data_IF_841618102072
#
_entry.id   IF_841618102072
#
_cell.length_a   1.000
_cell.length_b   1.000
_cell.length_c   1.000
_cell.angle_alpha   90.00
_cell.angle_beta   90.00
_cell.angle_gamma   90.00
#
_symmetry.space_group_name_H-M   'P 1'
#
loop_
_entity.id
_entity.type
_entity.pdbx_description
1 polymer ?
#
# COMPACT_ATOMS: atom_id res chain seq x y z
N UNK A 1 -19.13 -10.27 -5.02
CA UNK A 1 -17.42 -10.97 -4.63
C UNK A 1 -16.87 -10.39 -6.17
N UNK A 2 -16.83 -10.44 -7.50
CA UNK A 2 -16.24 -10.15 -8.66
C UNK A 2 -16.43 -8.25 -8.49
N UNK A 3 -17.32 -7.89 -8.34
CA UNK A 3 -17.71 -6.72 -7.91
C UNK A 3 -16.61 -5.89 -7.32
N UNK A 4 -16.48 -6.35 -5.61
CA UNK A 4 -15.56 -6.42 -4.52
C UNK A 4 -14.55 -6.09 -5.02
N UNK A 5 -13.51 -7.30 -5.60
CA UNK A 5 -12.41 -7.66 -5.47
C UNK A 5 -11.71 -6.24 -6.75
N UNK A 6 -12.34 -6.28 -7.58
CA UNK A 6 -12.44 -4.87 -8.89
C UNK A 6 -12.19 -3.85 -8.27
N UNK A 7 -13.49 -2.66 -7.30
CA UNK A 7 -13.30 -1.94 -6.83
C UNK A 7 -11.78 -2.05 -5.37
N UNK A 8 -11.82 -2.96 -5.06
CA UNK A 8 -11.15 -2.81 -4.25
C UNK A 8 -9.39 -2.66 -4.80
N UNK A 9 -8.98 -3.71 -5.86
CA UNK A 9 -7.75 -3.88 -6.90
C UNK A 9 -7.68 -2.30 -7.29
N UNK A 10 -8.80 -1.57 -7.16
CA UNK A 10 -8.69 -0.01 -8.01
C UNK A 10 -8.02 0.88 -6.68
N UNK A 11 -8.74 0.67 -5.77
CA UNK A 11 -7.75 1.58 -4.39
C UNK A 11 -6.38 0.79 -4.50
N UNK A 12 -5.67 -0.19 -4.93
CA UNK A 12 -3.98 -0.73 -4.61
C UNK A 12 -4.04 0.27 -5.57
N UNK A 13 -4.55 -0.10 -7.29
CA UNK A 13 -3.71 0.69 -8.36
C UNK A 13 -3.51 2.16 -8.26
N UNK A 14 -4.79 2.72 -7.54
CA UNK A 14 -4.67 4.51 -7.00
C UNK A 14 -3.01 4.96 -6.25
N UNK A 15 -3.01 4.06 -5.29
CA UNK A 15 -1.71 4.18 -4.21
C UNK A 15 -0.66 3.88 -4.68
N UNK A 16 -0.22 2.74 -5.65
CA UNK A 16 0.63 2.53 -6.03
C UNK A 16 1.50 3.94 -7.02
N UNK A 17 0.50 4.27 -7.69
CA UNK A 17 0.49 5.95 -8.73
C UNK A 17 0.95 7.21 -7.78
N UNK A 18 0.41 7.10 -6.80
CA UNK A 18 0.32 7.89 -5.63
C UNK A 18 1.78 8.32 -5.10
N UNK A 19 2.37 6.59 -4.58
CA UNK A 19 3.48 6.53 -3.99
C UNK A 19 4.69 6.89 -5.72
N UNK A 20 4.37 6.41 -6.69
CA UNK A 20 5.42 6.50 -7.23
C UNK A 20 5.35 7.78 -7.98
N UNK A 21 4.75 9.06 -7.91
CA UNK A 21 4.33 10.33 -7.77
C UNK A 21 5.73 10.97 -6.76
N UNK A 22 5.55 10.29 -5.68
CA UNK A 22 6.13 10.57 -3.98
C UNK A 22 7.47 10.34 -3.91
N UNK A 23 7.74 8.68 -4.87
CA UNK A 23 9.37 8.31 -4.79
C UNK A 23 10.29 9.46 -5.83
N UNK A 24 9.71 10.00 -6.94
CA UNK A 24 10.72 10.75 -8.01
C UNK A 24 10.26 12.04 -7.97
N UNK A 25 11.44 12.68 -7.82
CA UNK A 25 12.35 13.79 -7.41
C UNK A 25 11.68 14.82 -8.43
N UNK A 26 11.11 14.28 -9.50
CA UNK A 26 10.45 14.79 -11.17
C UNK A 26 9.02 15.92 -10.36
N UNK A 27 8.59 14.81 -9.53
CA UNK A 27 7.19 15.31 -8.88
C UNK A 27 7.11 15.50 -7.88
N UNK A 28 7.85 15.04 -7.12
CA UNK A 28 7.48 15.25 -5.10
C UNK A 28 7.84 16.49 -4.93
N UNK A 29 7.81 17.27 -5.86
CA UNK A 29 7.85 18.83 -5.10
C UNK A 29 9.26 19.19 -4.47
N UNK A 30 10.48 18.87 -4.45
CA UNK A 30 11.65 18.91 -3.48
C UNK A 30 12.20 18.02 -2.90
N UNK A 31 11.28 17.34 -2.72
CA UNK A 31 11.87 15.77 -1.76
C UNK A 31 13.09 15.08 -2.48
N UNK A 32 14.06 13.97 -1.56
CA UNK A 32 14.90 13.79 -1.85
C UNK A 32 14.14 12.21 -2.44
N UNK A 33 15.52 12.04 -3.80
CA UNK A 33 14.81 10.86 -4.37
C UNK A 33 14.90 9.36 -3.93
N UNK A 34 13.64 8.64 -3.90
CA UNK A 34 12.88 7.59 -3.55
C UNK A 34 12.64 7.81 -1.56
N UNK A 35 12.79 9.37 -1.04
CA UNK A 35 12.58 9.56 0.07
C UNK A 35 13.88 9.10 0.38
N UNK A 36 14.42 9.20 -0.01
CA UNK A 36 16.08 8.56 1.14
C UNK A 36 16.25 10.03 1.98
N UNK A 37 16.43 9.30 3.39
CA UNK A 37 16.72 10.61 4.60
C UNK A 37 18.11 10.54 4.77
N UNK A 38 19.39 9.90 3.69
CA UNK A 38 20.66 9.69 3.76
C UNK A 38 21.27 11.21 3.36
N UNK A 39 22.36 11.93 3.70
CA UNK A 39 22.75 12.98 3.35
C UNK A 39 23.84 12.99 3.76
N UNK A 40 25.50 14.06 2.50
CA UNK A 40 26.52 13.50 2.99
C UNK A 40 27.17 12.55 1.82
N UNK A 41 28.03 11.99 2.56
CA UNK A 41 28.92 11.26 1.69
C UNK A 41 28.15 9.54 1.74
N UNK A 42 27.71 9.30 2.69
CA UNK A 42 26.66 8.28 2.42
C UNK A 42 24.83 7.81 1.29
N UNK A 43 25.07 9.16 1.02
CA UNK A 43 23.78 9.40 0.11
C UNK A 43 24.07 9.20 -0.81
N UNK A 44 24.58 8.46 -1.96
CA UNK A 44 25.11 7.70 -3.14
C UNK A 44 24.65 6.00 -2.86
N UNK A 45 24.90 5.69 -1.89
CA UNK A 45 24.91 4.33 -1.15
C UNK A 45 23.62 3.90 -0.61
N UNK A 46 22.96 4.91 -0.28
CA UNK A 46 21.39 4.62 -0.34
C UNK A 46 20.33 4.54 -1.13
N UNK A 47 19.55 3.89 -0.92
CA UNK A 47 18.35 3.35 -1.65
C UNK A 47 16.67 4.30 -1.29
N UNK A 48 17.06 4.27 -0.41
CA UNK A 48 15.75 4.74 0.58
C UNK A 48 14.23 4.18 0.31
N UNK A 49 12.92 4.36 -0.07
CA UNK A 49 11.80 3.57 -0.35
C UNK A 49 11.72 2.79 -2.03
N UNK A 50 13.17 2.82 -2.63
CA UNK A 50 13.26 1.58 -4.01
C UNK A 50 12.64 0.25 -3.90
N UNK A 51 13.14 0.14 -2.97
CA UNK A 51 12.50 -1.44 -2.84
C UNK A 51 11.28 -1.91 -2.38
N UNK A 52 10.79 -1.18 -1.31
CA UNK A 52 9.09 -0.89 -0.83
C UNK A 52 8.64 -0.51 -2.53
N UNK A 53 8.67 0.45 -3.33
CA UNK A 53 8.17 0.97 -4.62
C UNK A 53 7.72 -0.13 -5.86
N UNK A 54 9.01 -0.93 -5.60
CA UNK A 54 8.95 -2.61 -6.23
C UNK A 54 7.83 -3.45 -5.98
N UNK A 55 7.77 -3.77 -4.60
CA UNK A 55 7.05 -4.93 -3.52
C UNK A 55 5.65 -4.12 -3.75
N UNK A 56 5.19 -2.75 -4.23
CA UNK A 56 4.10 -2.32 -4.10
C UNK A 56 3.87 -2.52 -5.55
N UNK A 57 4.30 -2.36 -6.68
CA UNK A 57 4.53 -2.54 -8.00
C UNK A 57 3.98 -3.94 -8.45
N UNK A 58 4.63 -4.62 -8.03
CA UNK A 58 4.44 -6.21 -7.90
C UNK A 58 2.50 -6.79 -7.16
N UNK A 59 2.43 -6.16 -5.92
CA UNK A 59 1.17 -7.03 -5.30
C UNK A 59 0.39 -6.03 -5.72
N UNK A 60 0.11 -4.75 -6.68
CA UNK A 60 -0.57 -4.13 -7.07
C UNK A 60 -0.52 -4.94 -8.46
N UNK A 61 -0.01 -5.38 -9.54
CA UNK A 61 -0.24 -6.18 -10.59
C UNK A 61 -0.89 -6.97 -10.53
N UNK A 62 -0.42 -8.10 -9.21
CA UNK A 62 -1.23 -9.54 -8.91
C UNK A 62 -2.48 -9.11 -8.32
N UNK A 63 -2.81 -8.17 -7.89
CA UNK A 63 -4.22 -7.31 -6.97
C UNK A 63 -5.19 -7.40 -8.83
N UNK A 64 -4.73 -6.58 -9.37
CA UNK A 64 -5.38 -6.42 -10.41
C UNK A 64 -5.47 -7.65 -11.78
N UNK A 65 -4.69 -8.81 -11.69
CA UNK A 65 -4.12 -9.79 -12.73
C UNK A 65 -5.55 -10.90 -12.24
N UNK A 66 -5.90 -10.59 -10.84
CA UNK A 66 -7.24 -11.08 -9.78
C UNK A 66 -8.58 -10.72 -10.05
N UNK A 67 -8.53 -9.69 -10.78
CA UNK A 67 -9.84 -9.44 -11.74
C UNK A 67 -10.92 -10.00 -12.58
N UNK A 68 -10.41 -11.34 -12.93
CA UNK A 68 -11.33 -11.46 -13.41
C UNK A 68 -12.60 -12.72 -12.82
N UNK A 69 -13.62 -12.23 -13.66
CA UNK A 69 -14.59 -12.31 -12.72
C UNK A 69 -14.96 -13.73 -12.94
N UNK A 70 -14.87 -14.67 -11.57
CA UNK A 70 -14.86 -16.04 -12.01
C UNK A 70 -16.51 -16.37 -11.74
N UNK A 71 -17.45 -15.32 -11.45
CA UNK A 71 -19.26 -15.96 -11.75
C UNK A 71 -19.14 -15.92 -13.36
N UNK A 72 -18.44 -15.50 -14.26
CA UNK A 72 -18.55 -16.01 -15.50
C UNK A 72 -18.38 -17.27 -16.05
N UNK A 73 -17.45 -18.00 -15.31
CA UNK A 73 -17.03 -19.35 -15.49
C UNK A 73 -17.95 -20.45 -14.98
N UNK A 74 -18.96 -20.54 -14.98
CA UNK A 74 -20.19 -21.83 -15.19
C UNK A 74 -20.19 -22.77 -15.74
N UNK A 75 -20.19 -23.96 -15.03
CA UNK A 75 -19.52 -25.46 -16.01
C UNK A 75 -20.79 -26.24 -15.51
N UNK A 76 -21.42 -26.97 -15.99
CA UNK A 76 -22.44 -28.19 -16.04
C UNK A 76 -21.80 -29.15 -15.49
N UNK A 77 -22.57 -29.65 -14.57
CA UNK A 77 -22.08 -30.83 -13.61
C UNK A 77 -23.69 -31.44 -13.36
N UNK A 78 -23.06 -32.66 -12.55
CA UNK A 78 -24.46 -33.53 -12.54
C UNK A 78 -25.78 -34.06 -13.68
N UNK A 79 -24.90 -34.07 -14.56
CA UNK A 79 -25.68 -34.93 -15.81
C UNK A 79 -26.85 -33.52 -16.33
N UNK A 80 -25.71 -32.50 -16.25
CA UNK A 80 -26.44 -31.34 -16.54
C UNK A 80 -27.94 -31.07 -15.72
N UNK A 81 -28.12 -31.59 -14.83
CA UNK A 81 -28.71 -30.74 -13.08
C UNK A 81 -28.64 -29.97 -12.61
N UNK A 82 -27.08 -29.39 -12.44
CA UNK A 82 -26.29 -28.13 -11.64
C UNK A 82 -25.75 -27.51 -13.41
N UNK A 83 -26.40 -26.90 -14.70
CA UNK A 83 -26.42 -26.30 -15.77
C UNK A 83 -25.52 -25.06 -15.06
N UNK A 84 -25.98 -24.27 -14.56
CA UNK A 84 -26.18 -22.99 -14.05
C UNK A 84 -25.35 -22.64 -12.57
N UNK A 85 -24.17 -22.36 -12.65
CA UNK A 85 -23.46 -22.39 -11.20
C UNK A 85 -23.45 -20.68 -10.63
N UNK A 86 -22.54 -20.38 -9.69
CA UNK A 86 -22.35 -18.76 -9.65
C UNK A 86 -20.98 -18.71 -9.71
N UNK A 87 -20.29 -19.59 -9.18
CA UNK A 87 -19.03 -19.62 -8.75
C UNK A 87 -18.27 -19.13 -7.76
N UNK A 88 -19.56 -18.67 -6.56
CA UNK A 88 -19.22 -17.66 -5.66
C UNK A 88 -18.07 -18.21 -4.60
N UNK A 89 -17.89 -18.90 -4.07
CA UNK A 89 -16.90 -19.61 -3.19
C UNK A 89 -15.38 -18.70 -4.17
N UNK A 90 -15.31 -19.29 -5.20
CA UNK A 90 -14.12 -19.05 -5.66
C UNK A 90 -13.53 -17.49 -5.87
N UNK A 91 -14.94 -16.66 -5.82
CA UNK A 91 -14.91 -15.23 -6.38
C UNK A 91 -14.79 -14.97 -4.92
N UNK A 92 -15.14 -15.45 -4.16
CA UNK A 92 -14.49 -15.12 -2.42
C UNK A 92 -13.52 -15.24 -2.22
N UNK A 93 -12.48 -16.56 -2.47
CA UNK A 93 -11.44 -16.20 -2.34
C UNK A 93 -10.88 -15.55 -2.80
N UNK A 94 -10.75 -15.25 -4.55
CA UNK A 94 -10.13 -14.08 -5.18
C UNK A 94 -10.18 -12.60 -4.14
N UNK A 95 -11.22 -12.36 -3.52
CA UNK A 95 -11.08 -11.04 -3.30
C UNK A 95 -10.71 -10.82 -1.79
N UNK A 96 -10.45 -12.14 -1.62
CA UNK A 96 -9.77 -12.44 0.43
C UNK A 96 -8.64 -11.90 -0.36
N UNK A 97 -8.01 -12.57 -1.27
CA UNK A 97 -6.67 -12.16 -1.65
C UNK A 97 -6.39 -11.04 -2.34
N UNK A 98 -7.23 -10.29 -2.90
CA UNK A 98 -7.16 -8.71 -3.45
C UNK A 98 -7.25 -7.92 -2.34
N UNK A 99 -7.86 -8.39 -1.16
CA UNK A 99 -7.64 -7.59 0.40
C UNK A 99 -6.57 -7.72 0.93
N UNK A 100 -5.59 -8.65 0.91
CA UNK A 100 -4.05 -9.14 1.23
C UNK A 100 -3.51 -8.03 1.17
N UNK A 101 -3.20 -8.17 -0.27
CA UNK A 101 -2.72 -7.53 -1.50
C UNK A 101 -2.79 -6.06 -1.31
N UNK A 102 -4.31 -5.80 -1.30
CA UNK A 102 -4.23 -3.90 -1.06
C UNK A 102 -4.02 -4.01 0.22
N UNK A 103 -3.78 -4.42 1.53
CA UNK A 103 -3.36 -4.16 2.66
C UNK A 103 -1.87 -3.87 2.95
N UNK A 104 -0.98 -4.55 1.75
CA UNK A 104 -0.20 -4.39 1.96
C UNK A 104 0.39 -3.25 1.28
N UNK A 105 -0.05 -2.94 0.08
CA UNK A 105 0.19 -1.46 -0.46
C UNK A 105 -0.15 -0.69 0.07
N UNK A 106 -1.41 -0.58 1.00
CA UNK A 106 -1.94 0.92 1.82
C UNK A 106 -0.53 0.74 3.05
N UNK A 107 -0.08 -0.39 3.66
CA UNK A 107 1.01 0.07 4.91
C UNK A 107 2.20 0.32 3.93
N UNK A 108 2.32 -0.02 2.80
CA UNK A 108 3.72 0.82 2.23
C UNK A 108 3.40 1.92 2.26
N UNK A 109 2.20 2.93 1.67
CA UNK A 109 1.93 4.02 1.48
C UNK A 109 2.11 4.46 2.87
N UNK A 110 1.98 3.94 3.72
CA UNK A 110 1.78 4.39 5.09
C UNK A 110 3.15 4.86 6.09
N UNK A 111 4.28 3.99 5.92
CA UNK A 111 5.66 4.65 5.31
C UNK A 111 6.09 5.56 4.45
N UNK A 112 5.67 5.43 3.24
CA UNK A 112 6.00 6.46 2.04
C UNK A 112 5.43 7.93 2.60
N UNK A 113 4.51 7.71 3.15
CA UNK A 113 3.67 8.97 3.86
C UNK A 113 4.65 9.64 5.05
N UNK A 114 4.65 8.59 5.56
CA UNK A 114 5.33 9.22 7.13
C UNK A 114 6.79 9.88 6.80
N UNK A 115 7.33 9.37 6.37
CA UNK A 115 8.66 9.52 5.45
C UNK A 115 8.88 11.08 4.91
N UNK A 116 7.99 11.22 3.74
CA UNK A 116 7.46 12.25 2.74
C UNK A 116 7.20 13.46 4.01
N UNK A 117 6.44 13.56 5.11
CA UNK A 117 6.01 14.53 5.61
C UNK A 117 7.34 14.69 6.68
N UNK A 118 8.10 13.38 7.22
CA UNK A 118 8.90 13.90 8.28
C UNK A 118 10.19 14.68 7.03
N UNK A 119 10.31 14.26 5.88
CA UNK A 119 11.73 14.91 5.32
C UNK A 119 11.01 16.69 4.73
N UNK A 120 9.45 16.69 4.44
CA UNK A 120 9.33 17.77 4.18
C UNK A 120 9.29 18.88 5.34
N UNK A 121 9.11 18.14 6.86
CA UNK A 121 8.92 19.01 8.30
C UNK A 121 10.32 19.68 8.23
N UNK A 122 11.60 18.43 7.91
CA UNK A 122 12.59 19.36 8.21
C UNK A 122 13.04 20.11 7.17
N UNK A 123 12.46 20.12 6.07
CA UNK A 123 13.01 21.33 5.29
C UNK A 123 12.47 22.97 5.65
N UNK A 124 11.40 22.29 6.06
CA UNK A 124 10.16 24.03 6.17
C UNK A 124 9.31 23.34 7.17
N UNK A 125 9.27 23.78 8.59
CA UNK A 125 8.00 23.27 9.42
C UNK A 125 6.64 23.41 8.76
N UNK A 126 5.90 22.29 9.37
CA UNK A 126 4.83 21.94 8.64
C UNK A 126 3.25 22.34 9.83
N UNK A 127 2.37 23.16 9.26
CA UNK A 127 1.14 22.81 10.09
C UNK A 127 0.45 22.30 9.74
N UNK A 128 -0.09 20.54 10.88
CA UNK A 128 -0.53 19.35 10.37
C UNK A 128 -1.94 19.95 11.13
N UNK A 129 -2.76 19.57 10.69
CA UNK A 129 -4.33 19.63 11.77
C UNK A 129 -4.02 18.42 12.71
N UNK A 130 -4.79 18.29 13.72
CA UNK A 130 -4.64 17.78 14.95
C UNK A 130 -4.75 16.01 14.30
N UNK A 131 -5.69 15.63 13.68
CA UNK A 131 -5.87 14.43 13.50
C UNK A 131 -4.56 13.57 12.34
N UNK A 132 -3.88 14.79 11.75
CA UNK A 132 -2.70 14.43 10.71
C UNK A 132 -1.65 14.23 11.77
N UNK A 133 -1.28 15.00 12.81
CA UNK A 133 -0.01 15.29 13.84
C UNK A 133 -0.21 13.92 14.70
N UNK A 134 -1.55 13.47 15.05
CA UNK A 134 -1.57 12.35 16.00
C UNK A 134 -1.42 11.12 15.12
N UNK A 135 -1.65 11.24 13.94
CA UNK A 135 -1.35 10.04 13.39
C UNK A 135 -0.22 10.24 12.83
N UNK A 136 0.53 10.97 12.41
CA UNK A 136 2.50 11.26 12.01
C UNK A 136 2.89 10.63 13.76
N UNK A 137 2.83 11.00 14.68
CA UNK A 137 3.20 11.14 15.80
C UNK A 137 2.89 9.52 16.19
N UNK A 138 2.08 8.48 15.77
CA UNK A 138 1.86 7.43 16.07
C UNK A 138 2.62 6.56 15.04
N UNK A 139 2.40 7.03 13.95
CA UNK A 139 3.52 6.38 12.95
C UNK A 139 5.15 6.19 13.16
N UNK A 140 5.43 7.93 13.75
CA UNK A 140 6.96 7.67 14.12
C UNK A 140 7.33 6.80 15.48
N UNK A 141 6.81 6.88 16.29
CA UNK A 141 6.91 5.65 17.35
C UNK A 141 6.53 4.47 16.41
N UNK A 142 6.17 3.87 15.21
CA UNK A 142 6.57 2.79 14.77
C UNK A 142 7.25 2.47 13.66
N UNK A 143 7.96 3.67 12.97
CA UNK A 143 8.39 3.87 11.74
C UNK A 143 9.47 4.96 12.41
N UNK A 144 11.06 4.65 12.66
CA UNK A 144 11.99 5.42 12.56
C UNK A 144 11.87 5.71 11.25
N UNK A 145 12.70 7.28 11.25
CA UNK A 145 13.08 8.19 9.96
C UNK A 145 14.26 6.72 9.30
N UNK A 146 13.87 6.71 7.73
CA UNK A 146 14.40 5.76 7.58
C UNK A 146 15.64 6.73 7.02
N UNK A 147 16.94 7.01 7.69
CA UNK A 147 18.28 7.81 6.77
C UNK A 147 19.23 6.83 6.21
N UNK A 148 19.68 5.37 6.42
CA UNK A 148 20.08 4.51 5.94
C UNK A 148 18.95 3.19 5.36
N UNK A 149 19.65 2.79 4.59
CA UNK A 149 19.16 1.71 3.87
C UNK A 149 18.80 0.31 5.49
N UNK A 150 17.39 -0.25 5.10
CA UNK A 150 17.49 -1.23 6.23
C UNK A 150 16.33 -1.78 6.20
N UNK A 151 15.87 -3.61 6.23
CA UNK A 151 14.64 -3.63 5.91
C UNK A 151 13.76 -3.34 6.84
N UNK A 152 12.29 -3.46 6.06
CA UNK A 152 11.39 -3.13 6.54
C UNK A 152 10.24 -3.95 6.59
N UNK A 153 10.17 -5.03 6.63
CA UNK A 153 9.54 -6.11 6.42
C UNK A 153 8.73 -6.24 8.02
N UNK A 154 9.15 -6.10 9.02
CA UNK A 154 8.78 -6.19 10.25
C UNK A 154 7.49 -4.82 10.27
N UNK A 155 8.15 -3.59 10.13
CA UNK A 155 7.12 -2.45 10.24
C UNK A 155 5.81 -2.77 9.40
N UNK A 156 5.92 -3.31 7.65
CA UNK A 156 5.19 -3.36 6.80
C UNK A 156 4.16 -4.43 7.89
N UNK A 157 4.56 -5.34 8.26
CA UNK A 157 3.58 -6.27 9.18
C UNK A 157 3.27 -6.07 10.00
N UNK A 158 3.87 -4.98 10.66
CA UNK A 158 3.16 -4.37 11.98
C UNK A 158 2.39 -3.35 11.58
N UNK A 159 2.21 -2.80 10.61
CA UNK A 159 1.55 -1.67 9.87
C UNK A 159 0.13 -2.70 9.40
N UNK A 160 0.46 -3.56 8.82
CA UNK A 160 -0.62 -4.55 8.73
C UNK A 160 -1.66 -4.63 9.15
N UNK A 161 -0.93 -5.46 10.29
CA UNK A 161 -1.75 -5.98 11.81
C UNK A 161 -2.98 -4.75 12.24
N UNK A 162 -2.22 -3.74 12.86
CA UNK A 162 -2.60 -2.24 12.81
C UNK A 162 -3.87 -1.86 11.72
N UNK A 163 -3.89 -2.43 10.50
CA UNK A 163 -5.27 -1.41 9.75
C UNK A 163 -6.10 -3.05 9.70
N UNK A 164 -5.72 -4.48 10.11
CA UNK A 164 -7.14 -4.62 10.26
C UNK A 164 -7.28 -5.17 11.60
N UNK A 165 -6.68 -4.60 12.76
CA UNK A 165 -7.45 -4.25 14.28
C UNK A 165 -8.12 -2.87 14.16
N UNK A 166 -7.68 -2.19 12.76
CA UNK A 166 -8.68 -0.88 12.38
C UNK A 166 -7.95 0.12 13.96
N UNK A 167 -6.39 -0.17 13.76
CA UNK A 167 -5.86 0.96 14.87
C UNK A 167 -6.22 2.11 14.57
N UNK A 168 -6.72 2.43 13.36
CA UNK A 168 -6.74 4.28 12.80
C UNK A 168 -8.09 4.30 12.78
N UNK A 169 -9.01 5.24 13.43
CA UNK A 169 -10.62 5.75 12.66
C UNK A 169 -10.08 6.01 11.31
N UNK A 170 -11.26 5.52 10.66
CA UNK A 170 -11.92 6.04 9.18
C UNK A 170 -12.35 7.66 9.48
N UNK A 171 -13.46 7.84 10.54
CA UNK A 171 -14.18 8.88 10.68
C UNK A 171 -14.39 9.54 11.95
N UNK A 172 -14.28 10.78 11.93
CA UNK A 172 -14.79 10.94 13.40
C UNK A 172 -15.89 11.23 14.09
#
# INVERSE_FOLDING_TARGET
MDTLKTAVANIADLLDRQLALLVDARYNHGLPANLSGASGERAAINHGLKALQISVSAWTAEALKQTMPASVFSRSTECHNQDKVSMGTIAARDALRVLDLTEQVVAATLIAARQGVELRDRQAPLALTPNLAAMQGDLAGRLPLIVEDRALDRELVSLIEGIRRQAWGLYP
#
